data_IF_355740474544
#
_entry.id   IF_355740474544
#
_cell.length_a   1.000
_cell.length_b   1.000
_cell.length_c   1.000
_cell.angle_alpha   90.00
_cell.angle_beta   90.00
_cell.angle_gamma   90.00
#
_symmetry.space_group_name_H-M   'P 1'
#
loop_
_entity.id
_entity.type
_entity.pdbx_description
1 polymer ?
#
# COMPACT_ATOMS: atom_id res chain seq x y z
N UNK A 1 -7.66 7.09 8.72
CA UNK A 1 -8.13 8.22 8.32
C UNK A 1 -7.56 9.65 8.13
N UNK A 2 -6.39 9.87 9.19
CA UNK A 2 -5.77 11.27 9.31
C UNK A 2 -4.66 11.59 7.53
N UNK A 3 -4.20 10.21 7.87
CA UNK A 3 -3.20 10.65 6.78
C UNK A 3 -3.58 10.40 5.16
N UNK A 4 -4.87 9.81 4.97
CA UNK A 4 -5.27 10.01 3.31
C UNK A 4 -5.94 10.98 3.34
N UNK A 5 -7.22 11.98 4.39
CA UNK A 5 -8.27 13.02 4.11
C UNK A 5 -6.88 13.86 3.65
N UNK A 6 -5.72 14.00 4.29
CA UNK A 6 -4.61 14.92 4.25
C UNK A 6 -3.81 14.90 2.81
N UNK A 7 -3.97 13.73 2.32
CA UNK A 7 -2.92 13.36 0.53
C UNK A 7 -3.88 14.17 0.05
N UNK A 8 -4.79 14.13 -0.43
CA UNK A 8 -5.49 14.95 -1.57
C UNK A 8 -5.12 17.12 -1.30
N UNK A 9 -5.11 17.39 0.10
CA UNK A 9 -5.05 17.86 0.45
C UNK A 9 -3.42 18.76 0.15
N UNK A 10 -2.34 17.53 0.81
CA UNK A 10 -1.43 18.10 0.38
C UNK A 10 -1.00 17.85 -0.90
N UNK A 11 -1.73 17.11 -1.49
CA UNK A 11 -1.27 17.20 -3.53
C UNK A 11 -1.68 18.29 -3.42
N UNK A 12 -3.07 19.11 -3.40
CA UNK A 12 -3.22 20.33 -3.76
C UNK A 12 -2.76 21.50 -3.71
N UNK A 13 -2.41 21.28 -2.69
CA UNK A 13 -0.84 22.35 -1.60
C UNK A 13 0.43 22.40 -2.19
N UNK A 14 0.89 20.82 -2.52
CA UNK A 14 1.87 20.84 -3.55
C UNK A 14 1.91 21.33 -4.78
N UNK A 15 0.82 20.93 -5.78
CA UNK A 15 0.55 21.39 -7.20
C UNK A 15 -0.05 22.92 -7.60
N UNK A 16 -0.63 23.14 -5.77
CA UNK A 16 -1.00 24.56 -6.06
C UNK A 16 0.26 25.67 -5.70
N UNK A 17 1.46 24.98 -4.42
CA UNK A 17 2.40 25.95 -4.15
C UNK A 17 2.86 25.99 -5.11
N UNK A 18 3.41 24.49 -5.73
CA UNK A 18 4.39 24.42 -6.95
C UNK A 18 3.85 25.02 -8.25
N UNK A 19 2.57 25.36 -8.33
CA UNK A 19 2.26 25.71 -9.82
C UNK A 19 2.11 27.21 -9.64
N UNK A 20 2.02 27.88 -8.76
CA UNK A 20 2.25 29.25 -8.22
C UNK A 20 3.72 29.59 -7.79
N UNK A 21 4.30 28.54 -7.72
CA UNK A 21 5.80 28.89 -7.63
C UNK A 21 6.50 28.88 -8.61
N UNK A 22 5.98 28.03 -9.79
CA UNK A 22 6.53 28.16 -11.57
C UNK A 22 5.58 29.50 -11.71
N UNK A 23 4.67 29.45 -11.66
CA UNK A 23 4.16 31.33 -12.59
C UNK A 23 4.76 32.05 -11.48
N UNK A 24 5.24 32.55 -10.27
CA UNK A 24 5.67 33.31 -9.85
C UNK A 24 7.19 33.59 -10.59
N UNK A 25 7.71 32.08 -10.68
CA UNK A 25 9.58 31.94 -10.95
C UNK A 25 9.09 33.05 -12.74
N UNK A 26 7.84 32.57 -13.30
CA UNK A 26 7.92 32.82 -14.78
C UNK A 26 7.63 34.17 -15.03
N UNK A 27 6.81 34.91 -14.30
CA UNK A 27 6.32 36.47 -14.29
C UNK A 27 7.73 36.94 -13.44
N UNK A 28 9.03 36.51 -12.64
CA UNK A 28 9.83 36.77 -12.26
C UNK A 28 11.38 37.27 -13.44
N UNK A 29 11.04 36.03 -13.97
CA UNK A 29 12.25 35.98 -15.59
C UNK A 29 11.22 36.82 -16.75
N UNK A 30 9.93 37.35 -16.79
CA UNK A 30 9.21 37.98 -17.44
C UNK A 30 9.46 39.86 -16.84
N UNK A 31 9.83 39.93 -15.77
CA UNK A 31 9.10 41.20 -15.12
C UNK A 31 10.93 42.07 -14.54
N UNK A 32 11.97 41.14 -14.63
CA UNK A 32 13.37 41.42 -14.24
C UNK A 32 13.90 41.58 -15.80
N UNK A 33 14.26 42.12 -16.39
CA UNK A 33 15.21 42.90 -17.41
C UNK A 33 16.80 42.43 -17.08
N UNK A 34 17.23 41.26 -16.42
CA UNK A 34 18.47 40.60 -15.75
C UNK A 34 19.41 41.19 -16.81
N UNK A 35 20.24 42.06 -16.48
CA UNK A 35 21.61 42.15 -16.94
C UNK A 35 22.34 41.07 -16.52
N UNK A 36 23.22 40.37 -17.94
CA UNK A 36 23.24 39.46 -18.31
C UNK A 36 24.69 38.77 -17.76
N UNK A 37 24.36 38.54 -16.22
CA UNK A 37 25.31 37.30 -15.56
C UNK A 37 24.27 36.23 -15.38
N UNK A 38 24.17 34.76 -15.57
CA UNK A 38 23.96 33.53 -14.89
C UNK A 38 22.47 33.24 -15.06
N UNK A 39 21.82 33.10 -16.31
CA UNK A 39 20.98 32.06 -16.27
C UNK A 39 21.53 30.73 -16.39
N UNK A 40 21.13 29.94 -15.06
CA UNK A 40 21.42 28.38 -14.88
C UNK A 40 20.23 27.96 -16.67
N UNK A 41 21.45 27.26 -17.12
CA UNK A 41 21.29 26.68 -18.27
C UNK A 41 19.69 25.44 -18.65
N UNK A 42 18.81 25.47 -18.98
CA UNK A 42 17.67 24.61 -19.36
C UNK A 42 17.77 23.54 -18.33
N UNK A 43 19.35 22.56 -18.83
CA UNK A 43 19.67 22.20 -18.77
C UNK A 43 19.51 21.94 -16.74
N UNK A 44 20.65 22.82 -15.88
CA UNK A 44 20.27 22.49 -14.43
C UNK A 44 19.64 23.30 -14.34
N UNK A 45 17.94 23.52 -14.35
CA UNK A 45 16.94 23.45 -14.06
C UNK A 45 15.99 22.17 -14.10
N UNK A 46 16.53 21.34 -15.17
CA UNK A 46 15.52 20.03 -15.75
C UNK A 46 16.64 19.30 -14.62
N UNK A 47 17.75 19.15 -14.26
CA UNK A 47 18.30 18.27 -13.03
C UNK A 47 18.27 18.85 -11.87
N UNK A 48 18.03 19.91 -11.07
CA UNK A 48 17.87 19.94 -9.90
C UNK A 48 16.29 19.89 -9.94
N UNK A 49 15.12 19.75 -10.84
CA UNK A 49 14.10 19.91 -10.32
C UNK A 49 14.03 18.05 -10.39
N UNK A 50 14.73 17.09 -11.24
CA UNK A 50 14.39 15.83 -11.15
C UNK A 50 15.13 15.26 -9.97
N UNK A 51 16.35 15.99 -9.22
CA UNK A 51 16.82 15.67 -8.45
C UNK A 51 15.59 16.27 -6.74
N UNK A 52 14.76 16.85 -7.03
CA UNK A 52 14.08 17.38 -6.13
C UNK A 52 12.92 16.34 -6.11
N UNK A 53 12.26 16.16 -7.44
CA UNK A 53 11.36 14.75 -7.71
C UNK A 53 11.60 13.69 -6.96
N UNK A 54 12.65 13.18 -7.23
CA UNK A 54 13.36 11.98 -6.76
C UNK A 54 13.35 11.99 -5.35
N UNK A 55 14.02 12.86 -4.78
CA UNK A 55 14.04 13.51 -3.31
C UNK A 55 12.92 13.01 -2.62
N UNK A 56 11.78 13.47 -3.01
CA UNK A 56 10.77 14.05 -2.34
C UNK A 56 9.54 13.00 -2.61
N UNK A 57 9.85 11.97 -3.80
CA UNK A 57 9.41 10.55 -3.94
C UNK A 57 10.07 9.71 -2.75
N UNK A 58 11.55 9.61 -2.91
CA UNK A 58 11.75 8.83 -1.84
C UNK A 58 11.40 8.93 -0.51
N UNK A 59 11.62 10.49 -0.12
CA UNK A 59 10.80 10.53 1.22
C UNK A 59 9.57 10.36 1.69
N UNK A 60 8.69 10.41 0.73
CA UNK A 60 6.93 9.90 0.47
C UNK A 60 7.04 8.53 0.80
N UNK A 61 7.94 7.64 0.33
CA UNK A 61 7.94 6.07 -0.22
C UNK A 61 8.93 5.59 1.07
N UNK A 62 9.68 6.29 1.63
CA UNK A 62 10.34 6.17 3.16
C UNK A 62 9.11 5.89 4.26
N UNK A 63 8.27 7.37 4.30
CA UNK A 63 7.31 7.42 5.24
C UNK A 63 6.17 6.71 5.31
N UNK A 64 5.65 6.58 3.81
CA UNK A 64 4.69 5.52 3.72
C UNK A 64 5.06 3.86 3.94
N UNK A 65 6.06 3.77 3.40
CA UNK A 65 6.73 2.53 3.98
C UNK A 65 6.58 1.89 5.71
N UNK A 66 7.07 3.35 6.09
CA UNK A 66 7.54 3.02 7.90
C UNK A 66 5.62 2.64 8.85
N UNK A 67 5.28 3.55 7.97
CA UNK A 67 3.69 3.80 8.41
C UNK A 67 3.13 2.59 8.29
N UNK A 68 3.19 1.26 6.85
CA UNK A 68 2.96 0.07 7.32
C UNK A 68 3.71 -0.63 8.39
N UNK A 69 5.03 -0.76 8.50
CA UNK A 69 5.63 -1.59 8.81
C UNK A 69 5.11 -1.39 10.64
N UNK A 70 4.50 -0.24 10.89
CA UNK A 70 4.12 0.24 11.90
C UNK A 70 2.21 0.14 11.85
N UNK A 71 1.78 -0.24 11.55
CA UNK A 71 0.77 -1.16 11.21
C UNK A 71 0.45 -2.19 10.98
N UNK A 72 1.42 -2.79 10.64
CA UNK A 72 1.69 -4.27 10.62
C UNK A 72 2.06 -4.40 12.24
N UNK A 73 3.23 -4.38 13.13
CA UNK A 73 3.49 -4.21 14.72
C UNK A 73 2.02 -3.89 15.82
N UNK A 74 1.16 -3.46 15.11
CA UNK A 74 0.02 -2.73 16.32
C UNK A 74 -0.64 -2.36 14.96
N UNK A 75 -1.60 -3.93 15.20
CA UNK A 75 -3.00 -4.05 14.33
C UNK A 75 -4.40 -3.01 15.09
N UNK A 76 -4.69 -2.28 14.57
CA UNK A 76 -5.86 -1.66 15.31
C UNK A 76 -7.27 -2.63 14.96
N UNK A 77 -7.75 -2.76 16.50
CA UNK A 77 -8.69 -3.48 16.83
C UNK A 77 -9.80 -3.90 16.18
N UNK A 78 -10.14 -2.39 15.43
CA UNK A 78 -11.57 -1.81 14.96
C UNK A 78 -11.74 -2.70 13.33
N UNK A 79 -13.11 -3.91 13.25
CA UNK A 79 -13.50 -4.21 12.44
C UNK A 79 -13.86 -3.61 11.65
N UNK A 80 -13.02 -2.82 10.62
CA UNK A 80 -13.60 -1.58 10.18
C UNK A 80 -12.92 -2.05 8.30
N UNK A 81 -13.94 -2.02 7.67
CA UNK A 81 -13.36 -2.72 6.15
C UNK A 81 -12.03 -2.10 5.42
N UNK A 82 -11.40 -2.76 5.31
CA UNK A 82 -9.54 -2.72 4.78
C UNK A 82 -9.90 -1.85 3.84
N UNK A 83 -10.27 -0.36 3.32
CA UNK A 83 -10.17 0.42 2.81
C UNK A 83 -8.78 0.31 2.12
N UNK A 84 -8.08 0.49 1.10
CA UNK A 84 -7.07 0.36 0.48
C UNK A 84 -5.61 0.58 1.56
N UNK A 85 -5.11 -0.10 1.99
CA UNK A 85 -3.63 -0.29 2.36
C UNK A 85 -2.83 -0.26 1.26
N UNK A 86 -1.90 1.04 1.14
CA UNK A 86 -0.96 1.29 -0.27
C UNK A 86 0.00 0.01 -0.46
N UNK A 87 0.19 -0.32 -1.33
CA UNK A 87 0.66 -1.59 -1.69
C UNK A 87 2.38 -1.30 -1.35
N UNK A 88 2.35 -2.02 0.04
CA UNK A 88 4.32 -1.67 0.39
C UNK A 88 4.91 -1.94 -0.82
N UNK A 89 4.77 -3.02 -1.96
CA UNK A 89 5.67 -3.24 -2.63
C UNK A 89 5.77 -1.69 -3.86
N UNK A 90 5.02 -0.71 -3.75
CA UNK A 90 5.07 0.09 -5.08
C UNK A 90 6.04 1.26 -3.89
N UNK A 91 6.08 1.26 -2.38
CA UNK A 91 6.76 2.46 -1.69
C UNK A 91 8.41 1.50 -2.15
N UNK A 92 8.53 -0.06 -1.77
CA UNK A 92 9.90 -0.41 -2.22
C UNK A 92 10.43 -0.15 -3.64
N UNK A 93 9.25 -0.42 -4.37
CA UNK A 93 9.83 -0.15 -5.82
C UNK A 93 10.12 1.54 -5.92
N UNK A 94 9.59 2.17 -5.01
CA UNK A 94 9.83 3.73 -5.45
C UNK A 94 10.85 4.05 -4.60
N UNK A 95 11.33 3.21 -4.07
CA UNK A 95 12.60 3.69 -3.23
C UNK A 95 13.94 3.22 -3.61
N UNK A 96 13.84 1.96 -4.14
CA UNK A 96 14.47 1.41 -4.88
C UNK A 96 15.15 2.24 -6.35
N UNK A 97 14.07 2.93 -6.89
CA UNK A 97 14.34 3.70 -8.33
C UNK A 97 14.88 4.84 -8.04
N UNK A 98 13.92 5.88 -7.56
CA UNK A 98 14.11 7.08 -6.72
C UNK A 98 15.13 7.64 -5.81
N UNK A 99 15.40 6.80 -5.05
CA UNK A 99 16.44 7.34 -4.05
C UNK A 99 18.04 7.33 -5.06
N UNK A 100 18.60 5.69 -5.88
CA UNK A 100 19.76 6.32 -6.44
C UNK A 100 19.56 7.05 -7.43
N UNK A 101 18.59 7.35 -7.98
CA UNK A 101 18.20 8.04 -9.43
C UNK A 101 18.39 9.88 -8.54
N UNK A 102 18.38 9.90 -7.14
CA UNK A 102 18.42 10.85 -6.33
C UNK A 102 19.51 11.69 -5.93
N UNK A 103 20.61 10.22 -5.49
CA UNK A 103 22.07 10.29 -5.07
C UNK A 103 23.25 10.65 -6.25
N UNK A 104 22.44 9.83 -7.74
CA UNK A 104 23.18 10.10 -8.83
C UNK A 104 23.18 11.82 -9.22
N UNK A 105 21.52 12.24 -9.38
CA UNK A 105 21.36 13.76 -9.83
C UNK A 105 22.21 14.80 -8.92
N UNK A 106 21.92 14.59 -7.72
CA UNK A 106 22.56 15.06 -6.08
C UNK A 106 24.52 14.78 -6.67
N UNK A 107 24.84 14.18 -7.35
CA UNK A 107 26.63 14.07 -7.86
C UNK A 107 26.59 14.43 -8.82
N UNK A 108 25.97 14.57 -9.87
CA UNK A 108 25.96 15.26 -11.13
C UNK A 108 26.17 16.79 -11.11
N UNK A 109 24.89 17.30 -10.13
CA UNK A 109 24.86 18.54 -9.73
C UNK A 109 26.21 19.11 -9.09
N UNK A 110 26.90 18.21 -7.93
CA UNK A 110 28.02 18.36 -6.99
C UNK A 110 29.31 18.94 -7.96
N UNK A 111 29.21 17.94 -9.10
CA UNK A 111 30.21 17.99 -10.08
C UNK A 111 30.52 18.94 -11.38
N UNK A 112 29.30 19.44 -11.28
CA UNK A 112 29.00 20.75 -12.25
C UNK A 112 29.38 21.95 -10.94
N UNK A 113 28.93 21.89 -9.39
CA UNK A 113 29.68 23.52 -9.25
C UNK A 113 30.57 23.15 -8.38
N UNK A 114 31.79 21.76 -8.95
CA UNK A 114 33.27 21.70 -8.71
C UNK A 114 33.42 22.66 -10.15
N UNK A 115 33.12 22.62 -11.14
CA UNK A 115 33.29 23.11 -12.08
C UNK A 115 33.50 24.85 -12.58
N UNK A 116 32.50 25.01 -12.27
CA UNK A 116 31.77 26.33 -12.42
C UNK A 116 30.78 26.88 -11.26
N UNK A 117 31.60 27.67 -10.09
CA UNK A 117 31.18 28.02 -9.05
C UNK A 117 30.33 29.32 -8.82
N UNK A 118 30.02 29.83 -10.13
CA UNK A 118 29.16 30.75 -10.17
C UNK A 118 27.53 30.04 -10.06
N UNK A 119 27.30 29.22 -10.75
CA UNK A 119 25.86 28.08 -10.52
C UNK A 119 25.85 27.71 -9.48
N UNK A 120 26.96 27.67 -8.21
CA UNK A 120 26.64 27.34 -6.67
C UNK A 120 25.77 28.10 -6.14
N UNK A 121 25.86 29.54 -6.60
CA UNK A 121 24.78 30.49 -6.18
C UNK A 121 23.54 30.91 -6.82
N UNK A 122 22.84 29.77 -7.54
CA UNK A 122 21.85 29.77 -8.49
C UNK A 122 20.41 30.38 -7.54
N UNK A 123 20.15 31.03 -8.21
CA UNK A 123 18.49 31.77 -7.23
C UNK A 123 17.48 30.18 -7.35
N UNK A 124 17.54 29.57 -8.47
CA UNK A 124 16.99 28.34 -8.04
C UNK A 124 17.25 26.98 -7.19
N UNK A 125 19.02 27.37 -6.62
CA UNK A 125 18.93 26.18 -5.75
C UNK A 125 18.06 26.62 -4.29
N UNK A 126 18.77 27.97 -3.95
CA UNK A 126 18.33 28.63 -3.01
C UNK A 126 16.72 28.46 -2.57
N UNK A 127 15.86 28.65 -3.57
CA UNK A 127 14.76 29.27 -3.63
C UNK A 127 14.02 27.55 -3.33
N UNK A 128 14.57 26.96 -3.79
CA UNK A 128 14.51 25.56 -3.71
C UNK A 128 14.25 24.70 -2.39
N UNK A 129 15.55 25.50 -1.98
CA UNK A 129 15.96 24.77 -0.49
C UNK A 129 14.72 25.09 0.32
N UNK A 130 14.98 26.38 0.48
CA UNK A 130 13.36 27.25 1.06
C UNK A 130 12.09 26.53 1.06
N UNK A 131 11.75 26.55 0.14
CA UNK A 131 10.60 25.55 -0.43
C UNK A 131 10.19 24.36 0.77
N UNK A 132 11.63 23.36 0.35
CA UNK A 132 11.72 22.20 1.36
C UNK A 132 11.51 22.80 2.77
N UNK A 133 12.49 23.46 3.43
CA UNK A 133 12.11 23.88 4.35
C UNK A 133 10.93 24.18 5.01
N UNK A 134 9.93 25.19 4.54
CA UNK A 134 8.59 25.23 3.99
C UNK A 134 7.80 24.60 4.68
N UNK A 135 7.69 23.35 3.52
CA UNK A 135 6.96 22.60 3.64
C UNK A 135 7.49 21.42 4.88
N UNK A 136 8.33 21.42 5.10
CA UNK A 136 9.26 20.15 6.39
C UNK A 136 8.81 21.13 7.52
N UNK A 137 8.71 22.13 7.91
CA UNK A 137 8.14 23.08 8.83
C UNK A 137 6.30 22.78 8.93
N UNK A 138 6.00 22.76 7.92
CA UNK A 138 4.61 22.83 7.74
C UNK A 138 4.11 21.25 7.91
N UNK A 139 4.57 20.58 7.63
CA UNK A 139 4.59 19.15 8.10
C UNK A 139 5.05 18.60 9.49
N UNK A 140 5.49 19.42 10.36
CA UNK A 140 6.38 19.24 11.25
C UNK A 140 4.90 20.09 12.08
N UNK A 141 4.39 20.92 12.14
CA UNK A 141 3.55 21.49 13.03
C UNK A 141 1.60 21.26 12.55
N UNK A 142 1.59 20.56 11.19
CA UNK A 142 0.66 19.75 10.86
C UNK A 142 0.36 18.59 11.69
N UNK A 143 1.26 17.70 12.07
CA UNK A 143 1.66 16.76 12.36
C UNK A 143 1.15 17.44 14.09
N UNK A 144 2.49 18.09 14.93
CA UNK A 144 2.04 18.32 16.01
C UNK A 144 0.16 18.46 16.14
N UNK A 145 -0.37 19.51 15.32
CA UNK A 145 -1.59 19.58 15.67
C UNK A 145 -2.10 18.39 15.76
N UNK A 146 -2.19 17.88 15.10
CA UNK A 146 -2.96 16.55 14.71
C UNK A 146 -2.97 15.76 16.16
N UNK A 147 -1.75 15.42 16.71
CA UNK A 147 -1.77 15.00 18.21
C UNK A 147 -1.88 15.99 19.29
N UNK A 148 -1.63 17.18 19.26
CA UNK A 148 -2.90 17.95 20.81
C UNK A 148 -4.33 17.98 20.09
N UNK A 149 -5.10 17.78 19.03
CA UNK A 149 -6.02 17.74 18.51
C UNK A 149 -6.89 16.34 19.45
N UNK A 150 -6.16 15.18 18.58
CA UNK A 150 -6.32 13.99 19.41
C UNK A 150 -6.56 13.66 20.65
N UNK A 151 -4.98 14.54 21.20
CA UNK A 151 -5.32 14.31 22.79
C UNK A 151 -6.49 15.18 23.43
N UNK A 152 -6.75 16.60 23.14
CA UNK A 152 -7.85 17.45 23.29
C UNK A 152 -9.12 16.98 22.98
N UNK A 153 -9.57 15.67 21.87
CA UNK A 153 -10.97 15.54 21.68
C UNK A 153 -11.07 14.17 22.16
N UNK A 154 -10.08 13.81 23.42
CA UNK A 154 -10.23 12.81 24.24
C UNK A 154 -10.23 11.34 23.30
N UNK A 155 -9.64 10.96 22.22
CA UNK A 155 -9.11 10.06 21.49
C UNK A 155 -8.06 8.86 21.88
N UNK A 156 -8.35 7.83 22.38
CA UNK A 156 -7.15 6.91 22.26
C UNK A 156 -6.08 6.99 21.60
N UNK A 157 -4.41 7.62 22.47
CA UNK A 157 -3.52 7.65 21.27
C UNK A 157 -2.81 6.10 21.60
N UNK A 158 -3.65 5.83 20.30
CA UNK A 158 -2.72 4.43 20.02
C UNK A 158 -1.31 3.89 20.02
N UNK A 159 -0.59 3.39 20.39
CA UNK A 159 1.15 3.43 20.49
C UNK A 159 1.25 3.27 18.71
N UNK A 160 0.73 2.84 17.92
CA UNK A 160 0.32 2.89 16.66
C UNK A 160 0.49 4.51 15.72
N UNK A 161 -0.09 5.26 16.32
CA UNK A 161 -0.52 6.81 16.27
C UNK A 161 0.82 7.35 16.68
N UNK A 162 1.56 7.65 17.75
CA UNK A 162 2.81 7.53 18.31
C UNK A 162 3.61 7.38 17.67
N UNK A 163 3.64 6.14 17.34
CA UNK A 163 5.35 5.55 16.48
C UNK A 163 5.04 6.42 14.84
N UNK A 164 4.19 6.69 14.66
CA UNK A 164 3.85 7.52 13.07
C UNK A 164 3.81 8.84 13.25
N UNK A 165 3.27 9.52 13.95
CA UNK A 165 4.20 11.24 14.34
C UNK A 165 5.39 10.94 14.86
N UNK A 166 6.04 9.81 15.70
CA UNK A 166 7.43 9.85 15.71
C UNK A 166 8.46 9.81 14.65
N UNK A 167 7.75 9.16 13.86
CA UNK A 167 8.86 8.77 13.02
C UNK A 167 8.79 9.59 11.77
N UNK A 168 7.44 10.84 11.76
CA UNK A 168 7.55 11.53 10.69
C UNK A 168 8.42 13.04 10.91
N UNK A 169 8.17 12.99 12.78
CA UNK A 169 8.89 14.17 13.01
C UNK A 169 10.65 13.80 12.63
N UNK A 170 10.75 12.38 13.46
CA UNK A 170 12.76 12.35 12.81
C UNK A 170 12.74 12.69 11.41
N UNK A 171 12.06 12.29 10.87
CA UNK A 171 12.36 12.30 9.22
C UNK A 171 11.70 13.57 8.36
N UNK A 172 11.02 14.46 8.80
CA UNK A 172 10.71 15.70 8.69
C UNK A 172 12.19 16.62 9.11
N UNK A 173 12.00 16.51 10.57
CA UNK A 173 13.06 17.56 11.28
C UNK A 173 14.34 16.63 10.62
N UNK A 174 15.07 15.77 10.38
CA UNK A 174 16.27 15.60 9.78
C UNK A 174 16.26 16.04 8.24
N UNK A 175 15.62 16.21 7.52
CA UNK A 175 15.56 17.07 6.48
C UNK A 175 15.54 18.41 6.54
N UNK A 176 14.88 18.67 7.35
CA UNK A 176 14.38 19.94 8.11
C UNK A 176 16.18 20.74 8.24
N UNK A 177 17.04 20.29 9.12
CA UNK A 177 18.43 20.61 10.06
C UNK A 177 19.06 20.43 8.47
N UNK A 178 18.97 18.97 7.81
CA UNK A 178 20.18 19.24 6.68
C UNK A 178 20.01 20.13 6.21
N UNK A 179 18.61 20.54 5.51
CA UNK A 179 18.66 21.39 4.38
C UNK A 179 19.02 23.32 4.98
N UNK A 180 18.90 22.89 7.04
CA UNK A 180 18.88 24.55 7.27
C UNK A 180 20.49 24.70 7.33
N UNK A 181 21.16 23.72 7.28
CA UNK A 181 22.41 23.67 7.59
C UNK A 181 23.41 23.74 6.03
N UNK A 182 22.94 23.26 5.53
CA UNK A 182 23.29 23.16 3.68
C UNK A 182 22.77 25.15 3.30
N UNK A 183 22.15 25.31 3.69
CA UNK A 183 21.65 27.07 3.57
C UNK A 183 22.74 28.05 4.55
N UNK A 184 22.92 27.56 5.76
CA UNK A 184 23.87 28.27 6.68
C UNK A 184 25.29 28.11 6.02
N UNK A 185 25.50 27.14 5.04
CA UNK A 185 27.03 26.76 4.74
C UNK A 185 27.76 26.03 5.56
N UNK A 186 27.33 25.37 6.46
CA UNK A 186 27.91 24.78 7.87
C UNK A 186 28.37 23.10 7.76
N UNK A 187 28.07 23.29 6.73
CA UNK A 187 28.04 21.56 6.79
C UNK A 187 29.41 20.76 5.62
N UNK A 188 30.41 20.39 6.66
CA UNK A 188 31.59 20.08 6.20
C UNK A 188 31.84 19.21 5.08
N UNK A 189 32.62 18.83 4.57
CA UNK A 189 32.89 17.86 3.40
C UNK A 189 32.57 16.24 3.79
N UNK A 190 33.65 16.08 5.04
CA UNK A 190 33.15 14.86 5.96
C UNK A 190 31.56 14.64 6.02
N UNK A 191 30.95 15.70 6.94
CA UNK A 191 29.53 15.82 7.44
C UNK A 191 28.46 15.33 6.60
N UNK A 192 28.73 15.62 5.20
CA UNK A 192 27.77 15.14 4.12
C UNK A 192 28.21 14.00 3.27
N UNK A 193 28.76 13.68 3.59
CA UNK A 193 29.42 11.88 3.64
C UNK A 193 28.48 11.07 4.73
N UNK A 194 29.04 11.76 5.98
CA UNK A 194 28.11 10.63 6.79
C UNK A 194 26.44 10.94 6.54
N UNK A 195 25.75 11.92 6.11
CA UNK A 195 24.30 12.24 6.23
C UNK A 195 24.44 10.93 4.79
N UNK A 196 24.89 10.93 4.27
CA UNK A 196 24.40 10.23 2.94
C UNK A 196 24.61 8.56 3.03
N UNK A 197 26.15 7.92 4.17
CA UNK A 197 25.61 6.65 4.73
C UNK A 197 24.76 6.44 5.52
N UNK A 198 24.03 7.43 6.06
CA UNK A 198 22.75 7.28 6.97
C UNK A 198 21.28 6.81 6.05
N UNK A 199 21.48 8.19 5.43
CA UNK A 199 20.47 8.14 4.47
C UNK A 199 19.93 6.69 3.64
N UNK A 200 21.35 6.25 3.12
CA UNK A 200 21.22 4.62 2.74
C UNK A 200 21.59 3.47 3.27
N UNK A 201 22.24 3.96 4.25
CA UNK A 201 21.32 2.31 5.77
C UNK A 201 19.92 2.82 6.24
N UNK A 202 19.66 3.55 6.31
CA UNK A 202 18.21 3.99 6.74
C UNK A 202 17.08 3.47 5.59
N UNK A 203 17.10 3.78 4.22
CA UNK A 203 16.62 2.90 3.14
C UNK A 203 16.40 1.56 3.03
N UNK A 204 17.95 1.22 3.41
CA UNK A 204 18.10 -0.72 2.81
C UNK A 204 17.50 -1.38 4.49
N UNK A 205 17.61 -0.74 5.22
CA UNK A 205 16.99 -1.50 6.13
C UNK A 205 15.37 -1.17 6.66
N UNK A 206 14.58 -0.11 6.04
CA UNK A 206 13.41 0.23 5.33
C UNK A 206 12.88 -0.50 4.78
N UNK A 207 13.58 -1.58 3.65
CA UNK A 207 13.21 -2.19 2.00
C UNK A 207 13.10 -3.44 2.96
N UNK A 208 14.32 -4.14 3.55
CA UNK A 208 14.31 -5.18 4.11
C UNK A 208 13.21 -5.32 5.06
N UNK A 209 12.80 -4.67 5.85
CA UNK A 209 11.85 -4.30 7.02
C UNK A 209 10.87 -4.77 6.30
N UNK A 210 10.12 -4.30 5.06
CA UNK A 210 9.02 -4.41 3.98
C UNK A 210 9.23 -5.33 3.92
N UNK A 211 10.47 -6.22 2.94
CA UNK A 211 10.08 -7.08 2.51
C UNK A 211 10.00 -8.45 3.42
N UNK A 212 10.39 -8.37 4.91
CA UNK A 212 9.84 -9.45 5.75
C UNK A 212 8.59 -9.56 6.62
N UNK A 213 7.86 -8.27 6.17
CA UNK A 213 6.65 -8.22 6.78
C UNK A 213 5.45 -8.71 5.07
N UNK A 214 6.13 -8.18 4.25
CA UNK A 214 5.16 -8.82 2.78
C UNK A 214 5.29 -10.14 2.58
N UNK A 215 6.34 -10.39 2.75
CA UNK A 215 7.08 -11.77 2.01
C UNK A 215 7.81 -11.57 0.65
N UNK A 216 8.14 -12.55 -0.06
CA UNK A 216 8.85 -12.49 -1.15
C UNK A 216 8.00 -12.35 -2.57
N UNK A 217 8.25 -11.47 -3.39
CA UNK A 217 7.68 -11.78 -4.43
C UNK A 217 7.11 -13.18 -4.78
N UNK A 218 7.69 -14.28 -4.69
CA UNK A 218 6.92 -15.09 -5.18
C UNK A 218 6.02 -15.67 -4.26
N UNK A 219 5.81 -15.27 -2.83
CA UNK A 219 5.04 -15.59 -2.30
C UNK A 219 3.79 -14.67 -2.01
N UNK A 220 3.86 -13.40 -2.54
CA UNK A 220 2.76 -12.66 -3.31
C UNK A 220 2.24 -13.19 -4.45
N UNK A 221 2.83 -13.80 -5.30
CA UNK A 221 2.37 -14.69 -6.59
C UNK A 221 1.51 -15.36 -5.98
N UNK A 222 2.02 -16.48 -5.20
CA UNK A 222 1.15 -17.51 -4.59
C UNK A 222 0.09 -17.17 -4.08
N UNK A 223 -0.12 -16.10 -2.76
CA UNK A 223 -1.16 -15.43 -2.82
C UNK A 223 -2.40 -14.99 -3.25
N UNK A 224 -1.94 -14.55 -4.53
CA UNK A 224 -2.19 -14.17 -5.41
C UNK A 224 -3.64 -15.39 -5.92
N UNK A 225 -2.96 -15.85 -6.53
CA UNK A 225 -3.16 -17.20 -7.34
C UNK A 225 -4.43 -18.32 -5.95
N UNK A 226 -4.08 -18.21 -4.67
CA UNK A 226 -4.69 -18.59 -3.50
C UNK A 226 -6.10 -17.56 -3.53
N UNK A 227 -5.64 -16.81 -3.91
CA UNK A 227 -7.18 -15.60 -3.68
C UNK A 227 -8.09 -15.69 -4.85
N UNK A 228 -7.56 -15.79 -6.24
CA UNK A 228 -8.09 -16.36 -7.26
C UNK A 228 -8.90 -17.82 -7.25
N UNK A 229 -8.41 -18.66 -6.74
CA UNK A 229 -8.74 -19.93 -6.53
C UNK A 229 -10.03 -19.82 -5.28
N UNK A 230 -9.83 -19.42 -4.65
CA UNK A 230 -10.79 -18.86 -3.55
C UNK A 230 -12.00 -18.42 -4.37
N UNK A 231 -12.26 -17.16 -4.94
CA UNK A 231 -12.72 -16.91 -6.26
C UNK A 231 -13.33 -17.79 -7.02
N UNK A 232 -12.92 -18.22 -7.53
CA UNK A 232 -13.29 -19.79 -8.68
C UNK A 232 -14.06 -20.31 -8.10
N UNK A 233 -13.82 -21.05 -6.62
CA UNK A 233 -14.60 -22.50 -6.33
C UNK A 233 -15.99 -21.56 -5.52
N UNK A 234 -15.63 -19.74 -5.45
CA UNK A 234 -17.15 -19.52 -5.12
C UNK A 234 -18.09 -18.53 -6.01
N UNK A 235 -17.46 -18.83 -6.99
CA UNK A 235 -17.99 -18.73 -8.17
C UNK A 235 -18.95 -20.09 -9.03
N UNK A 236 -17.59 -21.29 -8.47
CA UNK A 236 -18.38 -22.54 -8.65
C UNK A 236 -19.83 -23.00 -7.96
N UNK A 237 -19.38 -22.44 -6.68
CA UNK A 237 -20.27 -22.66 -5.65
C UNK A 237 -21.96 -21.86 -5.75
N UNK A 238 -21.88 -21.06 -6.52
CA UNK A 238 -22.76 -20.12 -6.49
C UNK A 238 -23.88 -20.67 -7.95
N UNK A 239 -22.62 -20.89 -8.82
CA UNK A 239 -23.08 -21.91 -9.65
C UNK A 239 -24.17 -23.53 -9.83
N UNK A 240 -23.57 -24.31 -8.30
CA UNK A 240 -24.04 -25.04 -7.86
C UNK A 240 -25.25 -24.45 -7.26
N UNK A 241 -25.91 -23.75 -6.79
CA UNK A 241 -26.47 -23.19 -5.95
C UNK A 241 -27.74 -22.77 -6.98
N UNK A 242 -27.42 -21.92 -8.25
CA UNK A 242 -28.52 -21.64 -9.07
C UNK A 242 -29.10 -23.14 -9.42
N UNK A 243 -28.25 -24.17 -9.91
CA UNK A 243 -28.53 -25.31 -10.77
C UNK A 243 -29.55 -26.40 -9.83
N UNK A 244 -29.09 -25.76 -8.36
CA UNK A 244 -30.00 -26.35 -7.97
C UNK A 244 -31.61 -25.88 -7.33
N UNK A 245 -31.24 -24.85 -7.57
CA UNK A 245 -32.44 -23.93 -7.49
C UNK A 245 -33.57 -24.15 -8.72
N UNK A 246 -33.06 -24.45 -10.08
CA UNK A 246 -33.74 -24.30 -11.31
C UNK A 246 -33.98 -25.59 -11.62
N UNK A 247 -33.34 -26.40 -11.25
CA UNK A 247 -33.62 -28.17 -11.52
C UNK A 247 -33.89 -29.29 -9.95
N UNK A 248 -34.00 -28.52 -8.89
CA UNK A 248 -33.77 -29.76 -7.91
C UNK A 248 -33.41 -30.38 -7.12
N UNK A 249 -31.90 -30.99 -7.73
CA UNK A 249 -31.16 -31.78 -7.70
C UNK A 249 -29.40 -31.22 -8.04
N UNK A 250 -29.07 -31.65 -7.34
CA UNK A 250 -27.52 -31.19 -7.39
C UNK A 250 -26.75 -31.52 -8.71
N UNK A 251 -25.88 -30.62 -9.32
CA UNK A 251 -25.03 -31.24 -10.86
C UNK A 251 -24.22 -32.90 -10.23
N UNK A 252 -24.27 -33.63 -11.58
CA UNK A 252 -23.55 -34.54 -11.51
C UNK A 252 -22.21 -34.74 -11.65
N UNK A 253 -21.55 -33.60 -12.77
CA UNK A 253 -20.41 -33.08 -12.93
C UNK A 253 -20.33 -31.93 -13.06
N UNK A 254 -19.23 -31.37 -12.88
CA UNK A 254 -19.33 -29.49 -12.74
C UNK A 254 -19.44 -29.58 -14.48
N UNK A 255 -19.43 -29.93 -15.56
CA UNK A 255 -19.49 -29.91 -16.80
C UNK A 255 -21.21 -29.21 -17.00
N UNK A 256 -21.92 -30.27 -16.33
CA UNK A 256 -23.57 -29.80 -16.29
C UNK A 256 -23.77 -28.08 -15.89
N UNK A 257 -22.72 -27.60 -14.99
CA UNK A 257 -22.98 -25.94 -15.09
C UNK A 257 -22.72 -24.93 -16.14
N UNK A 258 -21.85 -25.48 -17.21
CA UNK A 258 -21.82 -24.78 -18.48
C UNK A 258 -23.29 -24.47 -18.72
N UNK A 259 -23.16 -23.05 -19.21
CA UNK A 259 -24.55 -22.75 -20.02
C UNK A 259 -24.02 -21.66 -21.19
N UNK A 260 -24.70 -22.07 -22.22
CA UNK A 260 -23.88 -20.94 -23.19
C UNK A 260 -24.79 -19.75 -23.38
N UNK A 261 -26.27 -19.80 -22.63
CA UNK A 261 -27.12 -18.90 -22.93
C UNK A 261 -26.82 -17.60 -21.49
N UNK A 262 -26.12 -18.13 -20.41
CA UNK A 262 -25.96 -17.00 -19.32
C UNK A 262 -24.26 -17.21 -19.64
N UNK A 263 -23.37 -17.60 -20.11
CA UNK A 263 -22.11 -17.48 -20.62
C UNK A 263 -20.74 -18.11 -19.55
N UNK A 264 -21.86 -18.53 -18.67
CA UNK A 264 -21.35 -19.06 -17.63
C UNK A 264 -20.06 -19.99 -18.02
N UNK A 265 -19.03 -20.09 -17.93
CA UNK A 265 -18.10 -20.86 -18.22
C UNK A 265 -17.11 -21.37 -16.66
N UNK A 266 -16.78 -22.66 -16.56
CA UNK A 266 -15.92 -23.21 -15.58
C UNK A 266 -14.89 -22.70 -15.95
N UNK A 267 -13.98 -21.65 -13.94
CA UNK A 267 -13.17 -21.32 -13.86
C UNK A 267 -11.74 -22.95 -14.23
N UNK A 268 -10.69 -21.99 -14.46
CA UNK A 268 -9.37 -23.14 -14.12
C UNK A 268 -8.31 -22.39 -13.27
N UNK A 269 -7.78 -23.39 -12.86
CA UNK A 269 -6.79 -22.93 -11.83
C UNK A 269 -5.74 -22.45 -12.89
N UNK A 270 -5.35 -20.79 -11.87
CA UNK A 270 -4.91 -19.88 -12.97
C UNK A 270 -3.17 -20.39 -12.64
N UNK A 271 -3.09 -21.17 -12.23
CA UNK A 271 -1.15 -21.67 -12.42
C UNK A 271 -1.28 -23.00 -13.23
N UNK A 272 -2.35 -23.42 -13.00
CA UNK A 272 -1.94 -25.32 -13.82
C UNK A 272 -2.71 -25.12 -15.17
N UNK A 273 -3.95 -24.58 -15.43
CA UNK A 273 -5.35 -24.38 -16.12
C UNK A 273 -6.30 -25.73 -15.97
N UNK A 274 -5.71 -26.44 -14.94
CA UNK A 274 -6.50 -27.32 -14.49
C UNK A 274 -7.86 -27.13 -14.07
N UNK A 275 -8.79 -28.55 -13.82
CA UNK A 275 -10.18 -28.32 -13.63
C UNK A 275 -10.42 -28.41 -11.84
N UNK A 276 -11.12 -27.30 -11.29
CA UNK A 276 -11.11 -28.10 -9.89
C UNK A 276 -11.97 -29.12 -9.64
N UNK A 277 -11.84 -29.77 -8.73
CA UNK A 277 -12.13 -31.21 -8.38
C UNK A 277 -13.58 -30.95 -7.57
N UNK A 278 -14.64 -31.68 -8.55
CA UNK A 278 -15.84 -31.79 -7.40
C UNK A 278 -16.24 -33.15 -7.36
N UNK A 279 -17.00 -33.28 -6.57
CA UNK A 279 -17.48 -34.26 -5.65
C UNK A 279 -19.08 -33.94 -5.52
N UNK A 280 -19.56 -35.17 -5.67
CA UNK A 280 -21.22 -35.20 -4.85
C UNK A 280 -20.83 -35.94 -4.03
N UNK A 281 -21.19 -35.85 -2.84
CA UNK A 281 -21.01 -36.77 -2.17
C UNK A 281 -22.40 -37.36 -1.26
N UNK A 282 -23.76 -36.46 -1.31
CA UNK A 282 -24.96 -37.07 -1.69
C UNK A 282 -26.25 -35.97 -2.05
N UNK A 283 -26.85 -36.43 -2.75
CA UNK A 283 -28.41 -35.99 -3.86
C UNK A 283 -29.72 -35.55 -2.53
N UNK A 284 -29.43 -36.70 -1.47
CA UNK A 284 -30.61 -36.64 -0.43
C UNK A 284 -30.22 -35.88 0.71
N UNK A 285 -29.03 -35.03 0.81
CA UNK A 285 -28.56 -34.68 1.95
C UNK A 285 -28.34 -33.38 1.60
N UNK A 286 -27.86 -33.11 -0.35
CA UNK A 286 -27.72 -31.62 -0.96
C UNK A 286 -25.79 -31.51 -0.27
N UNK A 287 -25.04 -32.52 -0.40
CA UNK A 287 -23.60 -32.56 0.01
C UNK A 287 -23.22 -32.62 -1.17
N UNK A 288 -22.11 -31.72 -1.42
CA UNK A 288 -20.78 -31.67 -2.42
C UNK A 288 -19.36 -31.41 -1.58
N UNK A 289 -18.61 -31.67 -2.40
CA UNK A 289 -16.85 -31.19 -2.13
C UNK A 289 -16.92 -30.64 -3.34
N UNK A 290 -15.72 -29.49 -2.95
CA UNK A 290 -15.37 -28.52 -3.97
C UNK A 290 -13.48 -28.51 -3.11
N UNK A 291 -12.92 -28.88 -4.31
CA UNK A 291 -11.02 -29.37 -3.92
C UNK A 291 -10.51 -28.55 -4.94
N UNK A 292 -9.18 -27.49 -4.21
CA UNK A 292 -8.23 -27.17 -4.68
C UNK A 292 -6.63 -27.04 -4.22
N UNK A 293 -5.95 -27.22 -4.90
CA UNK A 293 -4.49 -26.63 -4.20
C UNK A 293 -3.92 -26.06 -3.97
N UNK A 294 -3.74 -25.21 -2.83
CA UNK A 294 -2.86 -24.18 -2.30
C UNK A 294 -1.55 -23.96 -2.18
N UNK A 295 -1.29 -23.06 -2.72
CA UNK A 295 0.04 -22.73 -2.13
C UNK A 295 0.38 -22.58 -0.85
N UNK A 296 -0.40 -22.01 -0.14
CA UNK A 296 -0.04 -21.56 0.83
C UNK A 296 -1.49 -21.19 2.17
N UNK A 297 -1.47 -21.09 3.28
CA UNK A 297 -2.39 -20.86 4.18
C UNK A 297 -3.10 -19.83 4.16
N UNK A 298 -4.28 -20.04 4.12
CA UNK A 298 -5.60 -19.25 4.20
C UNK A 298 -6.39 -18.62 4.96
N UNK A 299 -6.63 -17.70 6.18
CA UNK A 299 -7.08 -17.83 6.84
C UNK A 299 -9.20 -17.34 7.01
N UNK A 300 -9.42 -17.28 5.45
CA UNK A 300 -10.52 -17.13 4.96
C UNK A 300 -11.21 -15.69 5.49
N UNK A 301 -12.54 -15.35 4.40
CA UNK A 301 -12.87 -14.04 4.55
C UNK A 301 -13.77 -13.80 5.89
N UNK A 302 -12.77 -12.44 6.15
CA UNK A 302 -13.33 -12.19 7.33
C UNK A 302 -12.41 -12.83 8.70
N UNK A 303 -11.12 -13.68 8.72
CA UNK A 303 -10.46 -13.54 9.48
C UNK A 303 -9.11 -12.82 10.07
N UNK A 304 -9.62 -11.63 10.57
CA UNK A 304 -9.12 -10.60 11.06
C UNK A 304 -9.60 -11.19 12.57
N UNK A 305 -8.48 -11.95 12.97
CA UNK A 305 -8.42 -12.76 14.32
C UNK A 305 -10.01 -12.98 15.59
N UNK A 306 -10.88 -13.44 14.56
CA UNK A 306 -12.21 -13.46 15.42
C UNK A 306 -11.83 -14.35 16.42
N UNK A 307 -11.95 -13.59 17.79
CA UNK A 307 -11.82 -14.30 18.90
C UNK A 307 -13.24 -14.88 18.64
N UNK A 308 -13.47 -15.96 19.17
CA UNK A 308 -15.06 -16.87 18.83
C UNK A 308 -15.84 -15.55 20.14
N UNK A 309 -17.08 -15.29 18.96
CA UNK A 309 -17.79 -14.31 19.95
C UNK A 309 -18.03 -15.63 20.42
N UNK A 310 -18.39 -15.76 21.98
CA UNK A 310 -19.42 -16.54 22.41
C UNK A 310 -20.82 -15.54 22.28
N UNK A 311 -21.64 -16.63 22.09
CA UNK A 311 -22.74 -16.31 21.43
C UNK A 311 -23.64 -16.88 22.51
N UNK A 312 -23.70 -15.66 23.97
CA UNK A 312 -24.35 -16.30 25.08
C UNK A 312 -25.82 -16.67 24.24
N UNK A 313 -26.53 -17.93 24.02
CA UNK A 313 -27.71 -18.29 23.66
C UNK A 313 -28.34 -19.31 23.04
N UNK A 314 -27.39 -20.11 22.41
CA UNK A 314 -27.64 -21.39 22.04
C UNK A 314 -27.96 -22.42 22.33
N UNK A 315 -28.37 -23.32 22.45
CA UNK A 315 -28.77 -24.49 23.03
C UNK A 315 -27.41 -25.56 23.35
N UNK A 316 -26.83 -25.78 24.46
CA UNK A 316 -25.79 -27.02 24.20
C UNK A 316 -25.49 -28.01 23.58
N UNK A 317 -24.73 -27.78 22.44
CA UNK A 317 -24.59 -29.38 21.36
C UNK A 317 -25.18 -28.65 20.24
N UNK A 318 -24.99 -26.94 19.57
CA UNK A 318 -24.89 -26.87 18.49
C UNK A 318 -23.41 -26.56 18.20
N UNK A 319 -22.45 -27.08 17.82
CA UNK A 319 -21.31 -26.46 16.99
C UNK A 319 -22.02 -26.55 15.59
N UNK A 320 -22.25 -25.10 14.98
CA UNK A 320 -22.15 -24.63 13.71
C UNK A 320 -20.58 -24.46 13.98
N UNK A 321 -20.30 -25.62 12.32
CA UNK A 321 -18.94 -25.73 12.31
C UNK A 321 -18.45 -24.12 11.24
N UNK A 322 -18.49 -23.15 11.67
CA UNK A 322 -18.04 -22.30 11.23
C UNK A 322 -16.73 -21.88 10.53
N UNK A 323 -16.19 -23.89 10.42
CA UNK A 323 -14.74 -23.41 9.34
C UNK A 323 -14.85 -24.20 7.82
N UNK A 324 -16.54 -24.34 7.90
CA UNK A 324 -16.77 -24.72 6.65
C UNK A 324 -17.46 -23.33 5.92
N UNK A 325 -17.50 -21.95 6.80
CA UNK A 325 -17.98 -21.12 5.99
C UNK A 325 -17.07 -20.06 5.84
N UNK A 326 -15.97 -20.35 5.62
CA UNK A 326 -14.77 -19.15 6.13
C UNK A 326 -13.89 -19.03 4.49
N UNK A 327 -13.74 -20.40 3.48
CA UNK A 327 -12.73 -20.69 2.58
C UNK A 327 -11.18 -20.41 3.97
N UNK A 328 -11.34 -20.67 4.39
CA UNK A 328 -10.13 -20.94 5.67
C UNK A 328 -9.33 -22.61 4.83
N UNK A 329 -8.09 -22.41 4.41
CA UNK A 329 -7.52 -23.41 4.06
C UNK A 329 -6.17 -23.32 4.38
N UNK A 330 -5.30 -24.67 4.73
CA UNK A 330 -3.98 -24.88 4.75
C UNK A 330 -3.33 -24.94 3.05
N UNK A 331 -2.28 -24.99 3.52
CA UNK A 331 -1.17 -24.99 2.62
C UNK A 331 -1.45 -26.74 1.80
N UNK A 332 -1.38 -26.76 0.02
CA UNK A 332 -1.38 -27.95 0.05
C UNK A 332 -2.99 -28.72 -0.94
N UNK A 333 -3.40 -29.66 -1.04
CA UNK A 333 -4.95 -29.84 -1.49
C UNK A 333 -6.08 -29.98 -0.25
N UNK A 334 -6.38 -28.88 -0.53
CA UNK A 334 -7.64 -28.80 0.34
C UNK A 334 -9.08 -28.74 -0.10
N UNK A 335 -9.97 -29.35 0.75
CA UNK A 335 -11.47 -30.01 0.33
C UNK A 335 -12.60 -29.02 0.88
N UNK A 336 -13.06 -28.31 0.29
CA UNK A 336 -14.55 -27.72 1.26
C UNK A 336 -16.00 -28.38 0.97
N UNK A 337 -16.45 -29.15 2.24
CA UNK A 337 -17.74 -29.64 2.38
C UNK A 337 -18.76 -28.55 2.53
N UNK A 338 -19.87 -28.73 1.88
CA UNK A 338 -20.80 -27.71 1.34
C UNK A 338 -22.15 -28.63 1.42
N UNK A 339 -23.24 -28.15 1.78
CA UNK A 339 -24.61 -28.28 1.81
C UNK A 339 -25.52 -27.04 1.81
N UNK A 340 -26.49 -27.75 0.51
CA UNK A 340 -27.18 -26.77 0.86
C UNK A 340 -29.04 -26.74 1.26
N UNK A 341 -28.83 -25.60 2.12
CA UNK A 341 -30.23 -25.83 2.88
C UNK A 341 -31.08 -25.03 2.12
N UNK A 342 -32.24 -26.13 1.89
CA UNK A 342 -32.99 -25.81 1.08
C UNK A 342 -34.01 -24.73 1.54
N UNK A 343 -34.56 -24.41 2.93
CA UNK A 343 -35.18 -23.51 3.44
C UNK A 343 -34.68 -22.14 3.04
N UNK A 344 -33.15 -21.77 2.99
CA UNK A 344 -32.62 -20.50 2.56
C UNK A 344 -32.30 -20.74 1.01
N UNK A 345 -32.35 -21.65 0.46
CA UNK A 345 -32.12 -21.57 -0.59
C UNK A 345 -33.16 -22.54 -1.80
N UNK A 346 -34.66 -22.14 -1.64
CA UNK A 346 -35.43 -22.97 -2.11
C UNK A 346 -35.54 -23.02 -3.74
N UNK A 347 -35.89 -24.19 -4.08
CA UNK A 347 -36.25 -24.34 -5.35
C UNK A 347 -37.16 -23.70 -6.06
N UNK A 348 -36.96 -23.07 -7.60
CA UNK A 348 -37.98 -22.03 -8.05
C UNK A 348 -38.84 -22.50 -8.37
N UNK A 349 -40.14 -22.63 -7.94
CA UNK A 349 -41.43 -23.36 -8.48
C UNK A 349 -41.54 -23.10 -9.58
N UNK A 350 -41.73 -23.74 -11.03
CA UNK A 350 -42.32 -23.81 -12.42
C UNK A 350 -43.59 -22.87 -12.36
#
# INVERSE_FOLDING_TARGET
MTFMAIWPVMVIVIVVVFGLGIVTLLINLKGNNMDNRNVGTAKDFFMQLGAIVTFYASAIALITLLFEVINFAYPKVTNYYQYYSPSISFQVATLIVAFPLFLLLSWLLQKSYASEPALRESLVRRWLAYITLFIAGGVVAGDLITVIYMFLDGQELTTSFLLKVLALLVIAGGIFLYYLREIRNVIAPSERNIWRIVAVLIILVSIAAGFMIVGSPAEQRARRYDSQRVSDLQSIQWQIVNYFQQKGGLPGRLDDLVDPISGYIIPRDPKTDGFYEYVLKSQSTKAFELCATFDGEGSGMGAGKIRPMVTSGLPEGSVIDRTSETWAHGAGRHCFERSIDPELYPPIKR
#
